data_IF_028574252130
#
_entry.id   IF_028574252130
#
_cell.length_a   1.000
_cell.length_b   1.000
_cell.length_c   1.000
_cell.angle_alpha   90.00
_cell.angle_beta   90.00
_cell.angle_gamma   90.00
#
_symmetry.space_group_name_H-M   'P 1'
#
loop_
_entity.id
_entity.type
_entity.pdbx_description
1 polymer ?
#
# COMPACT_ATOMS: atom_id res chain seq x y z
N UNK A 1 63.42 -3.49 -6.13
CA UNK A 1 62.87 -2.14 -6.83
C UNK A 1 61.45 -2.56 -6.74
N UNK A 2 60.55 -1.29 -6.02
CA UNK A 2 59.39 -1.70 -5.26
C UNK A 2 58.16 -2.82 -5.46
N UNK A 3 57.73 -3.54 -4.62
CA UNK A 3 56.21 -3.99 -5.09
C UNK A 3 55.30 -2.94 -4.41
N UNK A 4 53.86 -2.87 -5.61
CA UNK A 4 53.22 -2.44 -5.51
C UNK A 4 52.09 -2.85 -4.79
N UNK A 5 51.70 -2.60 -3.56
CA UNK A 5 50.46 -3.43 -3.03
C UNK A 5 50.02 -2.38 -1.77
N UNK A 6 48.95 -2.59 -2.09
CA UNK A 6 48.00 -1.63 -1.35
C UNK A 6 46.89 -0.70 -1.54
N UNK A 7 46.22 -0.67 -2.08
CA UNK A 7 44.79 0.22 -1.98
C UNK A 7 43.61 -0.03 -1.90
N UNK A 8 43.13 -0.66 -0.44
CA UNK A 8 41.88 -1.08 -0.09
C UNK A 8 41.22 0.15 0.51
N UNK A 9 40.54 0.47 -0.07
CA UNK A 9 39.48 1.93 0.39
C UNK A 9 38.82 1.20 1.30
N UNK A 10 38.40 1.68 2.71
CA UNK A 10 38.30 1.63 3.47
C UNK A 10 36.26 2.10 3.60
N UNK A 11 35.42 0.69 4.26
CA UNK A 11 34.68 1.15 4.93
C UNK A 11 33.51 2.20 4.48
N UNK A 12 32.28 1.85 4.02
CA UNK A 12 31.03 2.45 4.57
C UNK A 12 30.45 1.15 5.12
N UNK A 13 30.27 0.49 6.24
CA UNK A 13 29.17 0.19 6.98
C UNK A 13 28.30 1.26 7.22
N UNK A 14 27.00 0.90 6.41
CA UNK A 14 25.79 1.36 6.76
C UNK A 14 25.05 0.49 7.51
N UNK A 15 24.56 0.94 8.88
CA UNK A 15 24.15 -0.29 9.86
C UNK A 15 22.34 -0.12 9.52
N UNK A 16 22.15 -1.22 10.04
CA UNK A 16 20.27 -1.36 10.58
C UNK A 16 19.59 -0.59 10.10
N UNK A 17 18.78 -1.74 9.44
CA UNK A 17 17.16 -1.43 9.96
C UNK A 17 16.61 -2.89 9.66
N UNK A 18 16.77 -3.58 10.45
CA UNK A 18 16.17 -4.78 11.19
C UNK A 18 14.14 -4.24 11.14
N UNK A 19 13.64 -3.91 10.76
CA UNK A 19 12.35 -3.36 10.91
C UNK A 19 12.09 -4.60 11.85
N UNK A 20 12.02 -4.43 13.23
CA UNK A 20 11.33 -5.28 14.12
C UNK A 20 9.79 -4.74 14.47
N UNK A 21 8.55 -5.26 13.60
CA UNK A 21 7.19 -4.69 13.55
C UNK A 21 6.78 -5.74 14.40
N UNK A 22 6.12 -5.04 15.82
CA UNK A 22 4.69 -5.84 16.34
C UNK A 22 3.52 -5.97 15.65
N UNK A 23 3.04 -7.68 15.29
CA UNK A 23 2.15 -7.80 14.90
C UNK A 23 1.17 -7.48 15.83
N UNK A 24 0.45 -6.40 14.67
CA UNK A 24 -1.10 -6.17 15.85
C UNK A 24 -2.04 -6.85 14.90
N UNK A 25 -2.82 -7.40 15.83
CA UNK A 25 -4.04 -8.60 15.06
C UNK A 25 -4.93 -7.29 15.01
N UNK A 26 -4.92 -7.23 13.54
CA UNK A 26 -6.28 -6.11 12.70
C UNK A 26 -6.57 -7.49 12.03
N UNK A 27 -7.82 -7.43 11.15
CA UNK A 27 -8.17 -8.01 9.91
C UNK A 27 -7.75 -7.00 8.90
N UNK A 28 -7.32 -7.55 7.68
CA UNK A 28 -7.29 -7.19 6.67
C UNK A 28 -8.34 -7.64 5.70
N UNK A 29 -9.07 -6.54 5.03
CA UNK A 29 -10.20 -6.39 3.81
C UNK A 29 -9.33 -6.38 2.81
N UNK A 30 -9.67 -7.09 1.22
CA UNK A 30 -9.19 -6.65 0.25
C UNK A 30 -10.86 -6.22 -0.98
N UNK A 31 -10.43 -5.23 -1.18
CA UNK A 31 -11.92 -5.00 -2.01
C UNK A 31 -11.51 -4.35 -3.22
N UNK A 32 -12.55 -3.74 -4.21
CA UNK A 32 -12.30 -2.93 -5.36
C UNK A 32 -12.93 -2.20 -5.55
N UNK A 33 -13.00 -1.12 -5.33
CA UNK A 33 -13.99 0.49 -5.80
C UNK A 33 -13.65 0.84 -7.10
N UNK A 34 -14.94 1.42 -7.58
CA UNK A 34 -14.93 1.68 -8.98
C UNK A 34 -15.73 3.14 -8.87
N UNK A 35 -15.43 3.54 -10.03
CA UNK A 35 -16.22 5.67 -10.31
C UNK A 35 -15.42 5.23 -11.95
N UNK A 36 -16.27 6.17 -12.38
CA UNK A 36 -16.45 7.07 -13.36
C UNK A 36 -15.95 8.43 -13.53
N UNK A 37 -15.89 8.91 -12.67
CA UNK A 37 -15.56 10.22 -12.30
C UNK A 37 -14.15 10.18 -12.21
N UNK A 38 -13.04 9.73 -10.92
CA UNK A 38 -11.70 9.70 -10.53
C UNK A 38 -11.25 8.58 -10.10
N UNK A 39 -10.34 8.27 -9.70
CA UNK A 39 -9.32 7.55 -8.52
C UNK A 39 -9.97 7.37 -7.35
N UNK A 40 -9.75 8.76 -7.07
CA UNK A 40 -10.22 9.11 -5.47
C UNK A 40 -11.75 8.78 -5.06
N UNK A 41 -12.40 9.00 -5.94
CA UNK A 41 -14.06 8.39 -5.67
C UNK A 41 -14.17 7.13 -5.60
N UNK A 42 -13.08 6.31 -6.42
CA UNK A 42 -13.19 4.94 -6.65
C UNK A 42 -12.80 4.48 -5.03
N UNK A 43 -11.73 4.65 -4.36
CA UNK A 43 -11.42 4.70 -3.11
C UNK A 43 -12.11 4.72 -2.31
N UNK A 44 -13.21 6.14 -2.11
CA UNK A 44 -14.01 6.15 -1.47
C UNK A 44 -15.45 5.40 -1.47
N UNK A 45 -15.44 4.98 -2.57
CA UNK A 45 -16.46 3.72 -2.86
C UNK A 45 -16.12 2.40 -2.05
N UNK A 46 -14.64 2.10 -2.31
CA UNK A 46 -14.16 0.89 -1.53
C UNK A 46 -13.94 0.92 -0.06
N UNK A 47 -13.64 1.65 0.32
CA UNK A 47 -13.75 1.96 1.62
C UNK A 47 -15.26 2.19 2.38
N UNK A 48 -16.41 2.77 1.79
CA UNK A 48 -17.44 2.41 2.36
C UNK A 48 -18.08 1.31 2.16
N UNK A 49 -17.54 -0.19 1.34
CA UNK A 49 -17.98 -1.25 1.22
C UNK A 49 -17.43 -2.20 2.00
N UNK A 50 -16.03 -1.67 2.94
CA UNK A 50 -15.44 -2.21 3.49
C UNK A 50 -15.60 -2.41 5.50
N UNK A 51 -16.31 -0.86 5.23
CA UNK A 51 -16.71 -0.38 6.78
C UNK A 51 -17.67 -0.88 7.35
N UNK A 52 -17.56 -1.66 7.97
CA UNK A 52 -19.18 -2.41 8.37
C UNK A 52 -19.78 -1.71 9.45
N UNK A 53 -20.59 -1.80 9.98
CA UNK A 53 -21.41 -0.50 11.24
C UNK A 53 -20.59 -1.01 12.85
N UNK A 54 -19.60 -1.66 12.99
CA UNK A 54 -18.58 -1.84 14.11
C UNK A 54 -17.47 -2.33 13.41
N UNK A 55 -16.72 -1.78 12.12
CA UNK A 55 -15.75 -1.94 12.07
C UNK A 55 -15.28 -0.66 11.22
N UNK A 56 -14.05 -0.22 12.09
CA UNK A 56 -13.00 1.24 11.71
C UNK A 56 -11.98 0.90 10.46
N UNK A 57 -12.45 1.79 9.53
CA UNK A 57 -10.94 1.49 9.18
C UNK A 57 -9.85 2.36 9.43
N UNK A 58 -8.38 1.68 9.86
CA UNK A 58 -7.66 2.50 10.41
C UNK A 58 -6.37 2.60 9.28
N UNK A 59 -6.23 2.22 8.17
CA UNK A 59 -5.36 2.48 7.04
C UNK A 59 -5.87 2.21 5.82
N UNK A 60 -5.24 2.34 5.14
CA UNK A 60 -5.88 1.67 3.49
C UNK A 60 -4.58 2.00 2.18
N UNK A 61 -4.15 1.37 1.63
CA UNK A 61 -3.06 1.03 1.11
C UNK A 61 -3.38 0.51 -0.38
N UNK A 62 -3.45 0.68 -1.90
CA UNK A 62 -3.95 0.85 -2.69
C UNK A 62 -2.42 0.07 -3.70
N UNK A 63 -2.94 -1.33 -4.04
CA UNK A 63 -2.25 -2.34 -4.72
C UNK A 63 -2.06 -2.22 -5.86
N UNK A 64 -3.33 -1.79 -6.86
CA UNK A 64 -3.15 -1.50 -7.98
C UNK A 64 -4.55 -0.30 -8.61
N UNK A 65 -4.37 0.35 -9.89
CA UNK A 65 -5.02 1.54 -10.14
C UNK A 65 -5.41 0.49 -11.73
N UNK A 66 -6.55 0.45 -12.30
CA UNK A 66 -6.77 0.54 -13.54
C UNK A 66 -7.58 1.63 -13.80
N UNK A 67 -7.60 1.94 -15.19
CA UNK A 67 -8.42 2.74 -16.07
C UNK A 67 -9.32 1.51 -17.17
N UNK A 68 -10.52 1.71 -17.36
CA UNK A 68 -10.91 1.12 -18.72
C UNK A 68 -11.49 2.35 -19.55
N UNK A 69 -11.08 1.96 -20.73
CA UNK A 69 -11.36 3.89 -21.69
C UNK A 69 -12.17 3.14 -23.12
N UNK A 70 -13.43 2.94 -22.68
CA UNK A 70 -13.94 2.17 -23.66
C UNK A 70 -15.07 3.43 -24.13
N UNK A 71 -15.41 3.60 -25.88
CA UNK A 71 -15.35 4.62 -26.68
C UNK A 71 -15.35 6.48 -26.06
N UNK A 72 -14.16 6.28 -25.27
CA UNK A 72 -14.14 7.82 -24.80
C UNK A 72 -14.07 8.14 -23.12
N UNK A 73 -14.81 7.22 -22.68
CA UNK A 73 -15.52 7.24 -21.15
C UNK A 73 -14.34 6.36 -20.50
N UNK A 74 -13.94 7.18 -18.98
CA UNK A 74 -12.93 6.40 -18.38
C UNK A 74 -13.58 5.63 -17.17
N UNK A 75 -13.39 4.46 -16.90
CA UNK A 75 -13.81 4.07 -15.51
C UNK A 75 -12.55 3.60 -14.77
N UNK A 76 -12.59 4.32 -13.86
CA UNK A 76 -11.48 3.87 -12.98
C UNK A 76 -11.74 2.60 -11.84
N UNK A 77 -11.04 1.78 -12.02
CA UNK A 77 -11.11 0.50 -10.77
C UNK A 77 -9.79 0.79 -9.94
N UNK A 78 -9.73 0.47 -8.70
CA UNK A 78 -9.13 0.69 -7.38
C UNK A 78 -8.82 -0.46 -6.53
N UNK A 79 -8.45 -1.55 -6.60
CA UNK A 79 -7.72 -2.51 -5.58
C UNK A 79 -6.97 -1.76 -4.35
N UNK A 80 -7.56 -2.21 -3.20
CA UNK A 80 -7.60 -2.02 -2.19
C UNK A 80 -7.36 -3.04 -0.75
N UNK A 81 -6.28 -2.58 -0.42
CA UNK A 81 -6.42 -3.38 1.44
C UNK A 81 -6.44 -2.52 2.30
N UNK A 82 -7.77 -3.11 2.93
CA UNK A 82 -7.88 -2.30 4.22
C UNK A 82 -7.61 -2.51 5.62
N UNK A 83 -7.13 -2.06 6.44
CA UNK A 83 -6.45 -2.24 7.58
C UNK A 83 -8.04 -2.44 8.57
N UNK A 84 -8.61 -2.98 8.98
CA UNK A 84 -9.98 -3.08 9.79
C UNK A 84 -9.66 -3.24 11.58
N UNK A 85 -9.73 -2.77 12.08
CA UNK A 85 -10.24 -3.09 13.91
C UNK A 85 -11.70 -2.77 14.09
N UNK A 86 -11.83 -3.82 14.85
CA UNK A 86 -12.90 -4.04 15.69
C UNK A 86 -13.57 -3.14 16.95
N UNK A 87 -14.38 -2.24 16.87
CA UNK A 87 -14.71 -1.92 18.17
C UNK A 87 -14.66 -3.04 19.01
N UNK A 88 -14.15 -2.83 20.52
CA UNK A 88 -14.77 -3.48 21.32
C UNK A 88 -15.87 -3.21 21.77
#
# INVERSE_FOLDING_TARGET
MGHFRGMSTRTHAGDDVTTSGVRTRGHVAEVVGTSDESVDAAIDEGVSRAAGPREHVEWVEVTEVRSNVLGGKHRYSVELRLGLRRAA
#
